data_IF_843168906355
#
_entry.id   IF_843168906355
#
_cell.length_a   1.000
_cell.length_b   1.000
_cell.length_c   1.000
_cell.angle_alpha   90.00
_cell.angle_beta   90.00
_cell.angle_gamma   90.00
#
_symmetry.space_group_name_H-M   'P 1'
#
loop_
_entity.id
_entity.type
_entity.pdbx_description
1 polymer ?
#
# COMPACT_ATOMS: atom_id res chain seq x y z
N UNK A 1 17.99 -12.21 6.02
CA UNK A 1 16.95 -12.26 5.94
C UNK A 1 16.09 -11.71 6.80
N UNK A 2 15.98 -10.36 7.15
CA UNK A 2 15.55 -9.55 8.14
C UNK A 2 14.07 -9.96 8.51
N UNK A 3 13.07 -9.51 7.38
CA UNK A 3 12.00 -9.66 7.54
C UNK A 3 11.08 -10.16 6.11
N UNK A 4 11.31 -11.22 5.69
CA UNK A 4 10.55 -12.03 5.09
C UNK A 4 8.90 -12.04 4.55
N UNK A 5 8.67 -12.13 6.15
CA UNK A 5 7.18 -11.83 6.11
C UNK A 5 6.68 -10.09 6.73
N UNK A 6 6.89 -9.50 6.18
CA UNK A 6 6.25 -8.12 6.16
C UNK A 6 4.78 -8.23 5.99
N UNK A 7 3.69 -7.72 6.91
CA UNK A 7 2.40 -7.48 6.10
C UNK A 7 2.42 -6.27 5.73
N UNK A 8 3.57 -5.76 5.70
CA UNK A 8 3.86 -4.03 4.54
C UNK A 8 3.11 -4.74 3.01
N UNK A 9 3.08 -4.00 2.06
CA UNK A 9 2.95 -4.03 0.85
C UNK A 9 2.88 -2.49 0.02
N UNK A 10 2.31 -2.82 -1.27
CA UNK A 10 2.53 -1.88 -2.45
C UNK A 10 1.52 -1.93 -3.16
N UNK A 11 0.90 -0.50 -3.89
CA UNK A 11 0.08 -0.82 -4.67
C UNK A 11 -0.32 -2.31 -6.16
N UNK A 12 1.20 -2.52 -6.85
CA UNK A 12 0.86 -3.13 -7.58
C UNK A 12 1.14 -4.17 -6.81
N UNK A 13 1.37 -5.32 -5.44
CA UNK A 13 1.06 -6.03 -5.21
C UNK A 13 -0.58 -6.34 -4.28
N UNK A 14 -0.84 -5.56 -4.07
CA UNK A 14 -2.39 -5.26 -3.51
C UNK A 14 -3.12 -5.88 -5.34
N UNK A 15 -3.20 -5.11 -6.80
CA UNK A 15 -3.54 -5.29 -7.64
C UNK A 15 -3.16 -6.90 -7.94
N UNK A 16 -1.80 -8.00 -8.01
CA UNK A 16 -1.23 -8.66 -7.88
C UNK A 16 -2.16 -10.07 -7.09
N UNK A 17 -2.66 -9.72 -5.83
CA UNK A 17 -3.78 -10.42 -4.62
C UNK A 17 -4.85 -10.28 -5.68
N UNK A 18 -5.56 -9.12 -6.07
CA UNK A 18 -6.93 -9.43 -6.05
C UNK A 18 -7.11 -10.05 -7.47
N UNK A 19 -5.86 -9.78 -8.51
CA UNK A 19 -6.37 -10.32 -9.69
C UNK A 19 -6.09 -11.72 -9.60
N UNK A 20 -5.26 -12.37 -8.91
CA UNK A 20 -5.25 -13.52 -9.07
C UNK A 20 -5.96 -14.53 -7.71
N UNK A 21 -6.36 -14.31 -6.69
CA UNK A 21 -7.74 -14.57 -5.59
C UNK A 21 -8.76 -13.74 -5.65
N UNK A 22 -9.45 -12.74 -6.03
CA UNK A 22 -10.11 -12.02 -5.82
C UNK A 22 -10.70 -11.59 -4.97
N UNK A 23 -11.73 -11.54 -4.40
CA UNK A 23 -12.37 -10.30 -3.36
C UNK A 23 -13.44 -11.27 -3.04
N UNK A 24 -13.76 -11.35 -1.60
CA UNK A 24 -15.04 -11.50 -0.65
C UNK A 24 -15.93 -10.58 0.17
N UNK A 25 -16.68 -10.46 0.85
CA UNK A 25 -17.27 -9.52 1.39
C UNK A 25 -16.80 -10.21 2.72
N UNK A 26 -16.39 -9.15 3.96
CA UNK A 26 -15.61 -9.20 5.18
C UNK A 26 -16.18 -10.27 6.18
N UNK A 27 -17.63 -9.83 6.24
CA UNK A 27 -18.88 -10.94 7.01
C UNK A 27 -18.29 -12.66 6.52
N UNK A 28 -17.76 -12.78 5.16
CA UNK A 28 -17.72 -14.53 4.94
C UNK A 28 -16.53 -15.00 5.56
N UNK A 29 -14.95 -14.15 5.75
CA UNK A 29 -14.12 -14.54 5.97
C UNK A 29 -13.37 -13.17 6.88
N UNK A 30 -13.90 -13.28 8.29
CA UNK A 30 -13.74 -12.19 9.08
C UNK A 30 -12.33 -12.25 9.64
N UNK A 31 -11.84 -11.43 10.70
CA UNK A 31 -10.33 -11.16 11.00
C UNK A 31 -10.27 -12.10 11.99
N UNK A 32 -9.16 -12.88 12.27
CA UNK A 32 -8.76 -13.76 13.05
C UNK A 32 -8.25 -12.82 14.28
N UNK A 33 -7.86 -13.61 15.31
CA UNK A 33 -6.76 -12.56 16.40
C UNK A 33 -5.34 -12.55 15.40
N UNK A 34 -4.73 -13.50 14.83
CA UNK A 34 -3.50 -13.27 14.39
C UNK A 34 -3.71 -12.68 12.94
N UNK A 35 -4.91 -11.97 12.61
CA UNK A 35 -5.19 -10.82 11.42
C UNK A 35 -4.36 -9.80 11.79
N UNK A 36 -5.34 -9.54 13.14
CA UNK A 36 -5.09 -8.42 13.96
C UNK A 36 -3.57 -7.76 14.43
N UNK A 37 -3.22 -9.10 15.39
CA UNK A 37 -2.33 -9.55 15.95
C UNK A 37 -1.01 -10.34 15.55
N UNK A 38 -0.49 -10.16 14.00
CA UNK A 38 0.39 -10.64 13.53
C UNK A 38 2.19 -11.02 13.68
N UNK A 39 2.62 -10.23 14.52
CA UNK A 39 3.48 -9.83 15.38
C UNK A 39 4.28 -11.68 15.66
N UNK A 40 3.69 -12.56 16.37
CA UNK A 40 3.69 -13.68 17.26
C UNK A 40 4.27 -14.88 15.84
N UNK A 41 2.70 -14.74 14.69
CA UNK A 41 2.81 -15.72 13.62
C UNK A 41 3.94 -15.39 12.52
N UNK A 42 3.80 -13.79 12.50
CA UNK A 42 5.35 -13.47 11.14
C UNK A 42 6.18 -13.84 12.25
N UNK A 43 7.18 -13.81 13.37
CA UNK A 43 8.30 -14.22 14.05
C UNK A 43 8.17 -15.89 13.66
N UNK A 44 7.16 -16.52 13.88
CA UNK A 44 7.72 -18.16 14.08
C UNK A 44 7.61 -18.16 12.63
N UNK A 45 6.87 -17.88 11.77
CA UNK A 45 6.91 -17.99 10.15
C UNK A 45 8.14 -17.49 9.49
N UNK A 46 8.68 -16.57 9.93
CA UNK A 46 10.33 -15.79 9.65
C UNK A 46 11.75 -16.98 10.31
N UNK A 47 11.31 -17.48 11.63
CA UNK A 47 12.04 -18.59 12.06
C UNK A 47 12.08 -19.87 11.42
N UNK A 48 10.96 -20.37 10.70
CA UNK A 48 10.75 -21.45 9.80
C UNK A 48 11.38 -20.98 8.73
N UNK A 49 11.14 -19.88 8.07
CA UNK A 49 11.80 -19.33 6.35
C UNK A 49 13.08 -19.57 6.74
N UNK A 50 13.93 -18.93 7.73
CA UNK A 50 15.12 -18.78 8.01
C UNK A 50 15.76 -20.39 8.03
N UNK A 51 15.39 -21.23 8.78
CA UNK A 51 15.81 -22.48 8.97
C UNK A 51 16.08 -23.65 7.65
N UNK A 52 14.70 -22.87 6.62
CA UNK A 52 14.49 -23.45 5.56
C UNK A 52 15.01 -22.85 4.27
N UNK A 53 15.57 -21.58 4.53
CA UNK A 53 16.63 -20.91 3.43
C UNK A 53 18.26 -21.59 3.46
N UNK A 54 18.38 -21.68 5.16
CA UNK A 54 19.93 -23.00 4.77
C UNK A 54 19.69 -24.04 4.58
N UNK A 55 18.50 -24.65 4.71
CA UNK A 55 18.51 -26.37 3.63
C UNK A 55 18.76 -26.41 2.74
N UNK A 56 17.58 -25.21 2.16
CA UNK A 56 18.20 -25.13 0.47
C UNK A 56 19.19 -24.65 -0.09
N UNK A 57 19.79 -23.89 0.96
CA UNK A 57 21.48 -23.23 0.44
C UNK A 57 22.33 -24.76 0.34
N UNK A 58 21.99 -25.20 1.32
CA UNK A 58 23.31 -26.65 1.44
C UNK A 58 22.97 -27.45 0.19
N UNK A 59 21.37 -28.24 0.21
CA UNK A 59 21.22 -28.82 -1.07
C UNK A 59 21.65 -28.40 -2.32
N UNK A 60 21.52 -26.90 -2.76
CA UNK A 60 21.85 -26.35 -3.83
C UNK A 60 23.30 -26.53 -4.19
N UNK A 61 23.53 -26.67 -3.69
CA UNK A 61 25.38 -27.39 -3.71
C UNK A 61 25.49 -28.71 -4.04
N UNK A 62 24.68 -29.62 -4.14
CA UNK A 62 24.99 -30.88 -4.26
C UNK A 62 24.02 -31.69 -4.74
N UNK A 63 22.70 -31.10 -5.32
CA UNK A 63 20.92 -31.68 -5.76
C UNK A 63 20.62 -31.28 -6.33
N UNK A 64 20.11 -31.90 -7.54
CA UNK A 64 19.67 -32.01 -8.43
C UNK A 64 18.08 -30.91 -8.13
N UNK A 65 18.02 -30.00 -9.70
CA UNK A 65 16.36 -29.07 -9.50
C UNK A 65 15.53 -29.62 -9.38
N UNK A 66 15.25 -31.49 -9.54
CA UNK A 66 13.99 -31.78 -9.18
C UNK A 66 13.86 -32.18 -7.56
N UNK A 67 14.88 -32.44 -7.10
CA UNK A 67 14.91 -32.33 -5.78
C UNK A 67 15.21 -31.18 -4.85
N UNK A 68 15.47 -30.07 -5.43
CA UNK A 68 15.25 -28.55 -4.76
C UNK A 68 13.44 -28.23 -4.73
N UNK A 69 12.93 -28.68 -6.05
CA UNK A 69 11.76 -28.17 -5.91
C UNK A 69 10.76 -29.33 -5.19
N UNK A 70 11.27 -30.32 -4.92
CA UNK A 70 10.46 -31.61 -4.24
C UNK A 70 10.56 -31.08 -2.55
N UNK A 71 11.67 -29.92 -2.34
CA UNK A 71 12.20 -29.69 -1.00
C UNK A 71 11.36 -28.32 -0.58
N UNK A 72 11.30 -27.82 -1.60
CA UNK A 72 10.75 -26.39 -1.51
C UNK A 72 9.02 -26.97 -1.26
N UNK A 73 8.34 -27.75 -2.36
CA UNK A 73 7.07 -27.69 -2.32
C UNK A 73 7.02 -28.40 -0.66
N UNK A 74 7.83 -29.03 -0.14
CA UNK A 74 7.76 -29.67 1.39
C UNK A 74 7.57 -28.25 2.30
N UNK A 75 8.49 -27.57 2.11
CA UNK A 75 9.04 -26.21 3.03
C UNK A 75 7.19 -25.15 2.75
N UNK A 76 7.17 -24.77 1.65
CA UNK A 76 5.99 -24.17 1.31
C UNK A 76 4.71 -24.84 1.78
N UNK A 77 4.21 -26.38 2.06
CA UNK A 77 3.27 -26.96 2.53
C UNK A 77 3.19 -26.83 4.42
N UNK A 78 4.20 -26.67 4.62
CA UNK A 78 4.65 -26.13 6.38
C UNK A 78 4.29 -25.08 5.97
N UNK A 79 4.63 -23.79 5.70
CA UNK A 79 4.16 -22.49 5.75
C UNK A 79 2.98 -22.21 5.31
N UNK A 80 2.02 -23.35 4.42
CA UNK A 80 0.76 -23.12 4.37
C UNK A 80 -0.26 -23.42 5.47
N UNK A 81 0.28 -24.63 6.11
CA UNK A 81 -0.55 -25.46 7.14
C UNK A 81 -0.17 -24.11 8.62
N UNK A 82 0.69 -23.63 9.06
CA UNK A 82 0.86 -22.42 9.62
C UNK A 82 -0.20 -21.14 9.62
N UNK A 83 -0.34 -20.86 8.32
CA UNK A 83 -1.43 -19.77 8.11
C UNK A 83 -2.29 -20.85 8.03
N UNK A 84 -3.00 -21.54 7.91
CA UNK A 84 -4.15 -22.11 7.63
C UNK A 84 -5.03 -22.70 8.81
N UNK A 85 -4.21 -22.53 10.03
CA UNK A 85 -3.90 -22.83 11.41
C UNK A 85 -4.47 -22.04 12.73
N UNK A 86 -3.95 -20.64 11.59
CA UNK A 86 -3.81 -19.40 12.67
C UNK A 86 -4.77 -18.55 12.02
N UNK A 87 -5.23 -18.34 10.96
CA UNK A 87 -6.21 -17.84 9.93
C UNK A 87 -7.23 -18.10 9.28
N UNK A 88 -7.43 -19.41 9.35
CA UNK A 88 -8.59 -20.21 8.61
C UNK A 88 -8.36 -20.53 7.51
N UNK A 89 -8.75 -21.25 6.53
CA UNK A 89 -8.80 -21.61 5.16
C UNK A 89 -9.03 -20.34 4.39
N UNK A 90 -8.87 -19.94 3.64
CA UNK A 90 -9.15 -18.76 2.76
C UNK A 90 -10.47 -19.19 1.89
N UNK A 91 -11.53 -18.92 1.23
CA UNK A 91 -12.37 -18.57 0.33
C UNK A 91 -11.71 -18.93 -1.15
N UNK A 92 -11.84 -19.98 -1.46
CA UNK A 92 -11.28 -20.92 -2.81
C UNK A 92 -12.04 -19.31 -4.57
N UNK A 93 -10.38 -19.14 -5.09
CA UNK A 93 -11.25 -18.39 -5.77
C UNK A 93 -11.82 -17.91 -7.02
N UNK A 94 -11.99 -19.32 -7.36
CA UNK A 94 -13.16 -20.48 -7.96
C UNK A 94 -14.08 -20.91 -7.73
N UNK A 95 -14.69 -21.05 -6.17
CA UNK A 95 -15.43 -21.63 -5.48
C UNK A 95 -17.08 -20.63 -5.46
N UNK A 96 -17.95 -20.46 -5.86
CA UNK A 96 -18.85 -19.76 -5.42
C UNK A 96 -19.38 -19.21 -3.70
N UNK A 97 -19.46 -18.48 -3.73
CA UNK A 97 -20.10 -18.27 -2.05
C UNK A 97 -21.85 -17.47 -2.50
N UNK A 98 -22.39 -17.69 -1.43
CA UNK A 98 -23.83 -16.84 -1.49
C UNK A 98 -23.35 -15.44 -0.11
N UNK A 99 -23.55 -14.35 -0.53
CA UNK A 99 -23.66 -13.12 0.16
C UNK A 99 -25.49 -12.81 0.36
N UNK A 100 -25.89 -12.89 1.36
CA UNK A 100 -27.15 -12.13 1.70
C UNK A 100 -26.92 -11.08 2.68
N UNK A 101 -27.71 -10.16 2.01
CA UNK A 101 -27.41 -8.56 2.79
C UNK A 101 -28.95 -7.60 2.85
N UNK A 102 -29.14 -7.05 3.87
CA UNK A 102 -30.59 -5.75 3.17
C UNK A 102 -29.53 -4.42 2.44
N UNK A 103 -29.89 -4.08 1.58
CA UNK A 103 -29.59 -2.79 1.10
C UNK A 103 -30.47 -1.55 1.80
N UNK A 104 -29.80 -0.39 1.18
CA UNK A 104 -30.17 0.79 2.04
C UNK A 104 -31.32 1.29 2.45
N UNK A 105 -32.55 0.33 1.75
CA UNK A 105 -33.96 0.67 1.81
C UNK A 105 -34.55 -0.74 2.64
N UNK A 106 -33.68 -1.33 3.17
CA UNK A 106 -34.09 -2.57 3.93
C UNK A 106 -34.36 -3.69 3.34
N UNK A 107 -34.35 -3.64 1.91
CA UNK A 107 -35.10 -5.18 1.20
C UNK A 107 -33.26 -5.89 1.21
N UNK A 108 -33.87 -7.32 1.45
CA UNK A 108 -32.96 -8.44 0.74
C UNK A 108 -33.17 -8.42 -0.42
N UNK A 109 -31.34 -8.45 -0.13
CA UNK A 109 -30.64 -9.03 -1.57
C UNK A 109 -29.63 -9.97 -0.96
N UNK A 110 -29.59 -10.99 -2.95
CA UNK A 110 -28.76 -11.98 -2.46
C UNK A 110 -27.97 -12.02 -3.48
N UNK A 111 -26.67 -12.61 -3.46
CA UNK A 111 -25.15 -12.72 -4.55
C UNK A 111 -24.67 -14.12 -4.76
N UNK A 112 -25.12 -14.92 -5.34
CA UNK A 112 -23.77 -16.02 -5.56
C UNK A 112 -23.13 -15.79 -6.52
N UNK A 113 -21.52 -16.30 -6.18
CA UNK A 113 -20.44 -15.68 -7.15
C UNK A 113 -19.38 -16.28 -6.69
N UNK A 114 -18.06 -16.01 -7.53
CA UNK A 114 -16.78 -16.80 -7.13
C UNK A 114 -15.97 -15.37 -6.34
N UNK A 115 -15.19 -15.22 -5.97
CA UNK A 115 -14.27 -14.14 -5.49
C UNK A 115 -13.76 -13.72 -6.97
N UNK A 116 -13.38 -14.10 -7.82
CA UNK A 116 -12.96 -13.61 -9.02
C UNK A 116 -13.69 -12.73 -9.57
N UNK A 117 -15.20 -13.30 -9.47
CA UNK A 117 -16.00 -12.39 -10.17
C UNK A 117 -16.95 -11.62 -9.49
N UNK A 118 -16.85 -11.41 -8.22
CA UNK A 118 -16.69 -10.48 -7.56
C UNK A 118 -15.75 -9.52 -7.37
N UNK A 119 -14.52 -9.69 -7.75
CA UNK A 119 -13.71 -8.83 -7.95
C UNK A 119 -13.72 -8.06 -9.15
N UNK A 120 -14.18 -8.54 -10.27
CA UNK A 120 -14.84 -7.84 -11.19
C UNK A 120 -15.91 -6.99 -11.30
N UNK A 121 -16.13 -6.68 -10.52
CA UNK A 121 -17.37 -5.66 -10.23
C UNK A 121 -16.67 -4.37 -9.93
N UNK A 122 -15.26 -4.44 -9.82
CA UNK A 122 -14.82 -2.84 -9.65
C UNK A 122 -14.33 -2.46 -10.79
N UNK A 123 -14.78 -3.50 -11.57
CA UNK A 123 -14.46 -3.15 -13.70
C UNK A 123 -16.19 -3.34 -13.92
N UNK A 124 -17.13 -3.10 -13.78
CA UNK A 124 -18.91 -2.77 -14.37
C UNK A 124 -18.56 -1.42 -14.62
N UNK A 125 -19.73 -1.30 -15.39
CA UNK A 125 -20.03 0.65 -15.39
C UNK A 125 -20.18 0.57 -14.60
N UNK A 126 -21.07 0.40 -13.35
CA UNK A 126 -21.64 1.31 -12.53
C UNK A 126 -20.53 1.79 -11.31
N UNK A 127 -19.18 0.59 -11.53
CA UNK A 127 -18.08 0.98 -10.76
C UNK A 127 -17.24 2.22 -11.43
N UNK A 128 -16.80 1.78 -12.60
CA UNK A 128 -16.53 3.16 -13.90
C UNK A 128 -17.02 4.20 -13.42
N UNK A 129 -18.42 3.87 -13.42
CA UNK A 129 -19.19 5.29 -13.41
C UNK A 129 -18.75 6.36 -12.09
N UNK A 130 -18.25 5.41 -11.07
CA UNK A 130 -18.20 6.18 -9.93
C UNK A 130 -16.55 6.30 -9.97
N UNK A 131 -15.89 5.53 -10.62
CA UNK A 131 -14.18 5.29 -10.77
C UNK A 131 -13.32 6.17 -12.07
N UNK A 132 -14.35 5.76 -13.11
CA UNK A 132 -13.74 6.29 -14.08
C UNK A 132 -12.61 5.63 -14.50
N UNK A 133 -12.71 4.53 -14.32
CA UNK A 133 -10.98 3.45 -14.66
C UNK A 133 -11.55 2.68 -13.76
N UNK A 134 -10.45 1.63 -14.50
CA UNK A 134 -10.13 0.17 -13.63
C UNK A 134 -9.25 0.47 -12.78
N UNK A 135 -9.60 -0.22 -11.33
CA UNK A 135 -8.16 -0.28 -10.85
C UNK A 135 -7.26 -0.77 -11.25
N UNK A 136 -7.37 -1.51 -12.49
CA UNK A 136 -6.01 -1.98 -12.48
C UNK A 136 -5.00 -0.93 -13.55
N UNK A 137 -6.10 0.37 -14.05
CA UNK A 137 -5.35 1.33 -14.77
C UNK A 137 -4.71 2.57 -14.05
N UNK A 138 -4.78 2.32 -12.66
CA UNK A 138 -4.41 3.24 -11.47
C UNK A 138 -3.06 2.90 -11.65
N UNK A 139 -2.31 4.32 -11.07
CA UNK A 139 -0.56 3.70 -10.93
C UNK A 139 0.07 4.79 -10.11
N UNK A 140 1.13 4.24 -9.63
CA UNK A 140 1.90 5.05 -8.53
C UNK A 140 2.31 6.31 -9.08
N UNK A 141 2.06 7.43 -8.40
CA UNK A 141 2.73 8.48 -8.34
C UNK A 141 3.98 8.43 -6.93
N UNK A 142 5.60 8.68 -7.13
CA UNK A 142 6.28 9.56 -6.07
C UNK A 142 6.49 10.45 -6.23
N UNK A 143 7.11 10.85 -5.19
CA UNK A 143 8.19 12.18 -4.69
C UNK A 143 9.56 11.95 -3.99
N UNK A 144 10.10 11.82 -4.84
CA UNK A 144 11.46 11.06 -4.22
C UNK A 144 12.79 11.91 -4.71
N UNK A 145 13.12 12.91 -4.35
CA UNK A 145 13.57 14.02 -4.08
C UNK A 145 15.73 13.70 -4.77
N UNK A 146 15.76 12.31 -4.37
CA UNK A 146 17.43 12.08 -4.51
C UNK A 146 16.80 11.59 -6.07
N UNK A 147 16.29 11.42 -6.48
CA UNK A 147 16.10 10.66 -8.28
C UNK A 147 15.50 12.21 -8.87
N UNK A 148 15.85 11.94 -10.46
CA UNK A 148 15.41 12.87 -11.36
C UNK A 148 13.77 12.51 -11.72
N UNK A 149 12.71 13.86 -11.34
CA UNK A 149 11.28 13.56 -11.68
C UNK A 149 11.20 13.06 -13.59
N UNK A 150 10.26 12.79 -13.80
CA UNK A 150 9.35 12.12 -14.51
C UNK A 150 10.52 10.73 -15.44
N UNK A 151 10.71 10.36 -14.19
CA UNK A 151 11.38 8.85 -14.86
C UNK A 151 10.46 7.77 -13.97
N UNK A 152 10.71 6.81 -14.55
CA UNK A 152 10.23 5.31 -13.90
C UNK A 152 11.33 5.10 -12.87
N UNK A 153 10.72 4.62 -12.02
CA UNK A 153 11.43 3.83 -10.88
C UNK A 153 10.74 2.22 -10.77
N UNK A 154 11.67 1.30 -10.22
CA UNK A 154 11.13 -0.05 -9.51
C UNK A 154 12.26 -0.19 -8.80
N UNK A 155 11.87 -1.14 -7.51
CA UNK A 155 12.46 -1.57 -6.27
C UNK A 155 12.96 -3.11 -7.06
N UNK A 156 14.20 -3.59 -6.66
CA UNK A 156 15.02 -4.54 -6.73
C UNK A 156 14.19 -5.85 -6.32
N UNK A 157 13.65 -7.01 -6.75
CA UNK A 157 13.18 -7.86 -6.16
C UNK A 157 11.87 -7.34 -5.05
N UNK A 158 11.08 -6.54 -4.72
CA UNK A 158 9.99 -5.54 -4.39
C UNK A 158 9.15 -6.95 -4.92
N UNK A 159 8.65 -7.57 -4.19
CA UNK A 159 6.91 -8.03 -4.65
C UNK A 159 6.37 -9.26 -3.97
N UNK A 160 5.33 -10.13 -4.25
CA UNK A 160 5.07 -10.82 -3.70
C UNK A 160 3.94 -11.98 -4.14
N UNK A 161 3.78 -11.63 -5.31
CA UNK A 161 3.73 -13.11 -6.47
C UNK A 161 4.69 -13.41 -7.39
N UNK A 162 5.23 -14.03 -7.06
CA UNK A 162 6.22 -15.07 -8.45
C UNK A 162 5.98 -14.60 -9.84
N UNK A 163 6.14 -13.75 -10.76
CA UNK A 163 5.25 -13.71 -11.99
C UNK A 163 4.55 -12.94 -12.15
N UNK A 164 4.34 -12.04 -11.12
CA UNK A 164 3.11 -11.07 -11.07
C UNK A 164 3.72 -9.87 -11.83
N UNK A 165 2.56 -8.54 -11.49
CA UNK A 165 3.21 -7.29 -12.21
C UNK A 165 4.21 -7.01 -11.51
N UNK A 166 4.94 -6.21 -11.66
CA UNK A 166 6.34 -5.57 -10.84
C UNK A 166 6.16 -4.61 -10.40
N UNK A 167 6.87 -3.56 -9.57
CA UNK A 167 5.90 -2.44 -8.22
C UNK A 167 6.91 -1.44 -9.25
N UNK A 168 5.93 -0.48 -9.65
CA UNK A 168 6.61 0.57 -10.21
C UNK A 168 6.37 1.80 -10.34
N UNK A 169 6.61 3.12 -10.07
CA UNK A 169 6.70 4.16 -9.37
C UNK A 169 6.80 5.21 -10.63
N UNK A 170 6.03 6.33 -10.93
CA UNK A 170 6.39 7.34 -11.76
C UNK A 170 6.81 8.29 -11.12
N UNK A 171 8.66 9.33 -11.11
CA UNK A 171 8.42 10.14 -9.74
C UNK A 171 8.31 11.16 -10.27
N UNK A 172 7.79 12.39 -9.43
CA UNK A 172 7.23 13.36 -9.78
C UNK A 172 7.57 14.57 -8.72
N UNK A 173 7.77 15.69 -9.24
CA UNK A 173 7.56 16.90 -8.03
C UNK A 173 6.15 16.82 -7.30
N UNK A 174 6.58 17.33 -6.11
CA UNK A 174 5.27 17.34 -4.79
C UNK A 174 4.47 18.73 -5.65
N UNK A 175 4.29 19.49 -6.29
CA UNK A 175 3.62 20.20 -6.87
C UNK A 175 2.48 19.47 -8.15
N UNK A 176 3.01 18.34 -9.14
CA UNK A 176 2.32 17.93 -9.71
C UNK A 176 1.72 16.76 -8.98
N UNK A 177 2.34 16.01 -8.47
CA UNK A 177 1.65 15.25 -7.27
C UNK A 177 0.13 16.06 -6.50
N UNK A 178 0.29 17.16 -6.28
CA UNK A 178 -0.70 17.85 -5.10
C UNK A 178 -1.99 18.21 -6.92
N UNK A 179 -1.33 18.96 -7.61
CA UNK A 179 -2.32 19.03 -8.35
C UNK A 179 -3.37 17.48 -9.62
N UNK A 180 -2.77 16.49 -9.38
CA UNK A 180 -3.15 15.87 -9.60
C UNK A 180 -4.52 15.06 -8.37
N UNK A 181 -4.02 14.87 -7.18
CA UNK A 181 -4.57 14.41 -6.22
C UNK A 181 -5.64 15.84 -6.07
N UNK A 182 -5.65 17.08 -6.22
CA UNK A 182 -6.66 17.92 -6.32
C UNK A 182 -8.06 17.49 -7.31
N UNK A 183 -7.26 17.44 -8.75
CA UNK A 183 -8.06 16.96 -9.89
C UNK A 183 -8.95 15.30 -9.32
N UNK A 184 -8.55 14.68 -8.45
CA UNK A 184 -9.12 13.20 -8.70
C UNK A 184 -10.00 13.29 -7.40
N UNK A 185 -9.79 14.41 -6.22
CA UNK A 185 -10.39 14.45 -5.17
C UNK A 185 -12.07 15.41 -5.78
N UNK A 186 -11.74 16.05 -6.45
CA UNK A 186 -12.85 17.71 -7.43
C UNK A 186 -13.69 16.65 -7.87
N UNK A 187 -13.07 15.19 -8.59
CA UNK A 187 -14.35 14.07 -9.62
C UNK A 187 -14.75 13.07 -8.63
N UNK A 188 -14.48 13.50 -7.05
CA UNK A 188 -15.12 12.27 -6.08
C UNK A 188 -14.59 11.17 -5.61
N UNK A 189 -13.01 10.78 -6.01
CA UNK A 189 -12.11 10.04 -6.04
C UNK A 189 -11.37 9.90 -4.97
N UNK A 190 -11.42 8.97 -3.75
CA UNK A 190 -10.84 9.10 -3.11
C UNK A 190 -9.06 8.43 -3.74
N UNK A 191 -8.02 8.77 -3.00
CA UNK A 191 -6.88 8.31 -2.65
C UNK A 191 -6.02 7.97 -1.96
N UNK A 192 -5.09 6.21 -2.71
CA UNK A 192 -4.36 5.46 -1.52
C UNK A 192 -2.88 6.48 -1.96
N UNK A 193 -2.12 6.97 -0.44
CA UNK A 193 -1.03 7.49 -0.37
C UNK A 193 -0.77 6.85 0.98
N UNK A 194 0.82 6.55 0.62
CA UNK A 194 1.91 6.42 1.06
C UNK A 194 3.12 7.44 1.85
N UNK A 195 2.82 7.80 3.33
CA UNK A 195 3.48 8.41 3.81
C UNK A 195 4.52 8.17 5.12
N UNK A 196 5.32 8.89 5.67
CA UNK A 196 6.27 8.71 6.85
C UNK A 196 4.93 9.28 8.32
N UNK A 197 3.93 8.19 8.29
CA UNK A 197 2.72 8.82 9.61
C UNK A 197 3.42 9.12 10.88
N UNK A 198 4.77 8.63 11.19
CA UNK A 198 5.21 8.67 12.60
C UNK A 198 5.77 9.94 12.71
N UNK A 199 5.81 10.97 11.71
CA UNK A 199 6.88 12.24 11.81
C UNK A 199 5.63 12.93 12.30
N UNK A 200 5.92 14.04 13.25
CA UNK A 200 4.61 15.31 13.18
C UNK A 200 3.67 14.91 13.54
N UNK A 201 3.33 14.02 14.06
CA UNK A 201 1.57 13.47 13.80
C UNK A 201 1.18 12.95 15.10
N UNK A 202 0.01 13.14 15.62
CA UNK A 202 -0.43 12.76 16.75
C UNK A 202 -2.00 11.90 16.81
N UNK A 203 -1.70 10.73 17.00
CA UNK A 203 -2.82 9.97 16.94
C UNK A 203 -3.92 9.96 17.67
N UNK A 204 -3.93 10.29 18.87
CA UNK A 204 -4.91 11.05 20.27
C UNK A 204 -5.77 12.31 18.87
N UNK A 205 -5.40 13.16 18.96
CA UNK A 205 -5.95 14.47 18.14
C UNK A 205 -6.31 14.07 16.82
N UNK A 206 -5.29 13.32 16.09
CA UNK A 206 -5.49 13.17 14.18
C UNK A 206 -4.87 14.57 13.45
N UNK A 207 -4.01 14.81 14.24
CA UNK A 207 -3.15 16.47 13.79
C UNK A 207 -1.81 15.71 13.07
N UNK A 208 -1.85 15.89 11.80
CA UNK A 208 -0.28 16.03 11.07
C UNK A 208 0.39 17.20 10.75
N UNK A 209 0.97 18.29 11.20
CA UNK A 209 1.65 18.97 11.07
C UNK A 209 2.93 19.16 11.76
N UNK A 210 3.94 19.91 10.90
CA UNK A 210 5.25 20.21 11.05
C UNK A 210 5.52 20.99 12.16
N UNK A 211 4.61 21.62 12.40
CA UNK A 211 4.70 22.66 14.24
C UNK A 211 3.53 22.27 14.88
N UNK A 212 3.55 20.90 15.11
CA UNK A 212 2.28 20.27 15.88
C UNK A 212 3.64 20.16 17.17
N UNK A 213 5.47 19.89 17.39
CA UNK A 213 6.31 19.74 17.89
C UNK A 213 6.86 20.89 17.98
N UNK A 214 7.01 21.64 19.57
CA UNK A 214 8.54 22.65 19.19
C UNK A 214 9.74 22.22 19.27
N UNK A 215 10.34 21.06 18.86
CA UNK A 215 11.86 20.78 19.26
C UNK A 215 12.97 21.60 19.75
N UNK A 216 12.76 22.74 18.85
CA UNK A 216 13.56 23.81 19.32
C UNK A 216 13.34 25.02 20.25
N UNK A 217 12.31 24.80 20.81
CA UNK A 217 11.73 24.97 22.43
C UNK A 217 12.04 24.54 23.59
N UNK A 218 11.91 22.80 23.49
CA UNK A 218 12.37 22.52 24.21
C UNK A 218 13.85 21.88 24.41
N UNK A 219 14.37 21.65 23.23
CA UNK A 219 15.87 21.44 23.38
C UNK A 219 17.11 22.36 22.67
N UNK A 220 16.50 23.22 21.98
CA UNK A 220 17.78 24.30 21.82
C UNK A 220 18.85 23.73 20.56
N UNK A 221 17.78 22.66 19.55
CA UNK A 221 18.42 22.25 18.59
C UNK A 221 16.94 22.35 17.27
N UNK A 222 17.68 22.09 16.01
CA UNK A 222 16.69 22.66 14.90
C UNK A 222 17.37 20.76 14.13
N UNK A 223 16.07 20.47 13.66
CA UNK A 223 16.14 19.18 12.63
C UNK A 223 15.69 19.42 11.42
N UNK A 224 16.92 19.67 10.28
CA UNK A 224 16.65 20.70 9.22
C UNK A 224 17.28 19.90 7.93
N UNK A 225 17.06 18.80 7.98
CA UNK A 225 17.44 17.75 6.86
C UNK A 225 16.27 17.66 6.10
N UNK A 226 16.70 17.92 4.87
CA UNK A 226 15.94 17.84 3.65
C UNK A 226 15.05 16.36 3.10
N UNK A 227 13.96 16.95 2.93
CA UNK A 227 13.61 15.50 2.05
C UNK A 227 14.37 14.51 1.66
N UNK A 228 15.39 14.54 0.66
CA UNK A 228 16.30 13.88 0.17
C UNK A 228 17.73 13.53 0.97
N UNK A 229 17.92 14.15 1.98
CA UNK A 229 18.98 13.97 3.17
C UNK A 229 18.27 12.79 4.12
N UNK A 230 16.79 12.92 4.52
CA UNK A 230 16.35 11.83 5.78
C UNK A 230 15.83 10.44 4.71
N UNK A 231 15.47 10.81 3.53
CA UNK A 231 15.79 9.52 2.82
C UNK A 231 17.13 8.86 2.73
N UNK A 232 18.48 9.60 2.36
CA UNK A 232 19.08 8.81 2.58
C UNK A 232 20.06 8.46 3.42
N UNK A 233 19.71 8.85 4.74
CA UNK A 233 20.37 8.91 5.78
C UNK A 233 19.47 8.12 6.69
N UNK A 234 18.18 7.57 6.33
CA UNK A 234 17.63 6.65 6.97
C UNK A 234 16.55 7.29 8.23
N UNK A 235 16.35 8.54 8.25
CA UNK A 235 15.57 9.18 9.46
C UNK A 235 14.10 9.21 8.72
N UNK A 236 14.01 8.95 7.59
CA UNK A 236 12.49 9.22 6.75
C UNK A 236 12.35 7.44 6.20
N UNK A 237 11.23 6.96 5.69
CA UNK A 237 10.45 6.26 4.67
C UNK A 237 9.72 6.11 4.46
N UNK A 238 9.03 5.47 3.67
CA UNK A 238 6.98 5.02 3.45
C UNK A 238 6.93 4.03 4.63
N UNK A 239 6.30 4.47 5.23
CA UNK A 239 5.61 3.76 6.62
C UNK A 239 4.20 2.95 6.27
N UNK A 240 3.32 4.40 6.21
CA UNK A 240 2.15 3.46 6.29
C UNK A 240 1.18 4.36 5.26
N UNK A 241 0.24 3.77 5.04
CA UNK A 241 -0.46 3.81 3.77
C UNK A 241 -2.14 4.34 4.63
N UNK A 242 -2.59 5.55 3.96
CA UNK A 242 -3.89 5.76 4.29
C UNK A 242 -4.65 6.53 3.23
N UNK A 243 -5.60 7.35 2.82
CA UNK A 243 -6.96 7.53 1.75
C UNK A 243 -6.79 8.77 2.21
N UNK A 244 -6.71 10.04 1.17
CA UNK A 244 -6.94 11.40 1.25
C UNK A 244 -8.64 11.10 0.34
N UNK A 245 -9.48 11.63 1.05
CA UNK A 245 -10.70 12.20 1.01
C UNK A 245 -11.44 14.06 1.21
N UNK A 246 -10.94 14.13 1.14
CA UNK A 246 -11.19 16.04 1.03
C UNK A 246 -9.93 16.77 1.12
N UNK A 247 -9.74 17.87 0.51
CA UNK A 247 -8.91 18.67 0.29
C UNK A 247 -9.56 20.05 1.10
N UNK A 248 -9.09 21.45 1.45
CA UNK A 248 -9.33 22.68 1.90
C UNK A 248 -8.33 23.15 0.77
N UNK A 249 -9.03 24.19 0.18
CA UNK A 249 -8.34 25.15 -1.01
C UNK A 249 -8.32 26.41 -0.31
N UNK A 250 -7.48 27.19 -0.33
CA UNK A 250 -7.81 29.06 -0.53
C UNK A 250 -8.33 29.51 -1.84
N UNK A 251 -8.43 31.02 -1.52
CA UNK A 251 -9.23 31.32 -2.57
C UNK A 251 -8.54 31.90 -3.97
N UNK A 252 -7.07 31.64 -3.93
CA UNK A 252 -6.23 30.84 -5.22
C UNK A 252 -6.40 29.51 -5.62
N UNK A 253 -6.74 28.65 -5.06
CA UNK A 253 -6.97 27.49 -5.09
C UNK A 253 -5.93 26.23 -4.86
N UNK A 254 -5.13 27.24 -4.04
CA UNK A 254 -4.07 26.02 -3.36
C UNK A 254 -4.21 25.35 -2.18
N UNK A 255 -4.14 24.11 -1.83
CA UNK A 255 -4.46 23.27 -0.88
C UNK A 255 -3.84 23.72 0.67
N UNK A 256 -4.43 23.92 1.04
CA UNK A 256 -4.05 24.37 2.87
C UNK A 256 -3.83 23.22 4.23
N UNK A 257 -4.68 22.40 3.99
CA UNK A 257 -4.85 21.11 4.69
C UNK A 257 -5.86 20.02 3.81
N UNK A 258 -5.35 18.53 4.35
CA UNK A 258 -6.11 17.00 3.95
C UNK A 258 -6.81 16.62 4.73
N UNK A 259 -7.87 16.21 4.09
CA UNK A 259 -8.92 15.04 5.23
C UNK A 259 -8.22 13.54 4.90
N UNK A 260 -8.07 13.00 5.78
CA UNK A 260 -7.06 11.87 5.37
C UNK A 260 -7.67 10.51 6.22
N UNK A 261 -8.37 9.50 5.95
CA UNK A 261 -8.49 8.31 6.14
C UNK A 261 -7.82 7.74 7.33
N UNK A 262 -8.11 6.97 8.00
CA UNK A 262 -6.95 5.68 8.29
C UNK A 262 -7.59 4.44 8.97
N UNK A 263 -6.61 3.12 9.40
CA UNK A 263 -7.46 2.02 9.43
C UNK A 263 -7.73 1.64 10.91
N UNK A 264 -6.92 2.98 11.81
CA UNK A 264 -6.54 2.59 13.40
C UNK A 264 -7.89 2.17 13.93
N UNK A 265 -9.03 2.53 13.47
CA UNK A 265 -10.41 2.46 13.85
C UNK A 265 -10.98 4.19 14.54
N UNK A 266 -11.83 3.92 14.88
CA UNK A 266 -12.87 5.42 15.35
C UNK A 266 -12.02 5.87 16.66
N UNK A 267 -11.53 5.22 17.62
CA UNK A 267 -10.95 5.80 18.60
C UNK A 267 -9.48 6.99 18.12
N UNK A 268 -9.25 6.53 17.11
CA UNK A 268 -7.72 7.44 16.45
C UNK A 268 -8.21 8.43 16.08
N UNK A 269 -8.02 9.89 16.00
CA UNK A 269 -8.17 11.01 15.48
C UNK A 269 -9.47 11.32 15.94
N UNK A 270 -10.07 12.06 15.47
CA UNK A 270 -11.72 12.16 15.26
C UNK A 270 -12.24 11.03 14.46
N UNK A 271 -13.19 10.50 15.42
CA UNK A 271 -13.66 9.18 14.63
C UNK A 271 -13.10 8.44 13.17
N UNK A 272 -12.10 8.16 13.74
CA UNK A 272 -10.83 7.36 12.69
C UNK A 272 -10.70 8.51 11.55
N UNK A 273 -10.27 9.84 11.96
CA UNK A 273 -10.34 11.19 10.55
C UNK A 273 -9.09 11.73 11.17
N UNK A 274 -8.09 12.51 10.60
CA UNK A 274 -7.16 12.73 10.44
C UNK A 274 -7.11 13.98 9.34
N UNK A 275 -6.68 15.19 10.11
CA UNK A 275 -6.16 16.73 9.31
C UNK A 275 -4.80 16.49 9.23
N UNK A 276 -4.35 16.63 7.45
CA UNK A 276 -3.01 16.90 7.42
C UNK A 276 -2.50 18.44 6.74
N UNK A 277 -1.45 19.44 7.07
CA UNK A 277 -1.44 20.31 6.56
C UNK A 277 -0.81 19.88 5.65
N UNK A 278 -0.75 20.99 4.55
CA UNK A 278 0.10 21.22 3.15
C UNK A 278 1.19 20.69 3.22
N UNK A 279 2.13 21.79 4.30
CA UNK A 279 3.64 21.53 4.36
C UNK A 279 3.82 20.22 4.93
N UNK A 280 3.03 19.49 5.73
CA UNK A 280 3.18 17.96 6.39
C UNK A 280 3.41 16.91 4.74
N UNK A 281 2.06 17.18 3.94
CA UNK A 281 2.52 16.63 2.55
C UNK A 281 3.67 16.64 1.97
N UNK A 282 4.02 18.14 1.77
CA UNK A 282 5.57 18.27 1.24
C UNK A 282 6.68 17.45 1.39
N UNK A 283 6.72 17.15 3.16
CA UNK A 283 7.88 16.95 3.29
C UNK A 283 7.77 15.45 3.75
N UNK A 284 6.26 14.50 4.17
CA UNK A 284 6.18 13.33 4.79
C UNK A 284 5.48 12.52 4.08
N UNK A 285 4.77 12.87 2.92
CA UNK A 285 4.06 11.93 2.10
C UNK A 285 4.71 11.88 0.66
N UNK A 286 5.07 10.79 0.43
CA UNK A 286 5.89 9.71 -0.62
C UNK A 286 5.42 9.46 -1.49
N UNK A 287 3.84 8.87 -1.62
CA UNK A 287 3.37 8.05 -2.87
C UNK A 287 1.85 9.07 -3.10
N UNK A 288 1.30 8.45 -3.90
CA UNK A 288 -0.07 8.40 -4.01
C UNK A 288 -0.29 8.38 -5.54
N UNK A 289 -1.47 7.31 -5.51
CA UNK A 289 -1.96 6.47 -6.66
C UNK A 289 -3.15 7.14 -7.29
N UNK A 290 -3.06 7.46 -8.35
CA UNK A 290 -3.67 8.19 -8.98
C UNK A 290 -4.19 7.48 -10.00
N UNK A 291 -5.22 7.75 -11.25
CA UNK A 291 -6.15 7.58 -12.46
C UNK A 291 -5.33 8.36 -13.80
N UNK A 292 -4.81 7.85 -14.36
CA UNK A 292 -4.19 8.15 -15.86
C UNK A 292 -4.52 9.58 -16.23
N UNK A 293 -5.91 9.65 -15.96
CA UNK A 293 -6.55 11.14 -16.79
C UNK A 293 -6.24 12.43 -16.24
N UNK A 294 -5.88 12.38 -14.88
CA UNK A 294 -5.97 13.72 -14.07
C UNK A 294 -4.09 13.89 -14.01
N UNK A 295 -3.22 13.07 -14.69
CA UNK A 295 -1.80 13.70 -15.42
C UNK A 295 -1.94 13.88 -15.97
N UNK A 296 -0.65 15.12 -16.54
CA UNK A 296 -0.19 15.45 -18.21
C UNK A 296 -0.02 14.33 -18.70
N UNK A 297 -0.17 14.09 -19.93
CA UNK A 297 0.44 13.37 -21.05
C UNK A 297 2.15 13.04 -20.85
N UNK A 298 2.46 13.59 -20.75
CA UNK A 298 3.95 13.55 -20.70
C UNK A 298 4.86 12.66 -18.92
N UNK A 299 3.63 13.04 -18.15
CA UNK A 299 3.77 12.06 -16.64
C UNK A 299 3.27 10.18 -17.06
N UNK A 300 2.08 10.64 -17.93
CA UNK A 300 1.61 9.34 -18.03
C UNK A 300 2.59 8.48 -19.03
N UNK A 301 3.06 8.85 -20.22
CA UNK A 301 4.34 8.51 -21.06
C UNK A 301 5.36 8.01 -20.44
N UNK A 302 5.54 8.00 -19.50
CA UNK A 302 6.69 7.52 -18.25
C UNK A 302 6.78 6.36 -18.02
N UNK A 303 5.08 5.94 -17.92
CA UNK A 303 5.20 4.33 -17.72
C UNK A 303 5.45 3.14 -19.11
N UNK A 304 5.23 3.74 -20.14
CA UNK A 304 6.04 2.99 -21.00
C UNK A 304 7.65 3.58 -21.09
N UNK A 305 8.37 4.17 -20.57
CA UNK A 305 10.19 3.50 -20.22
C UNK A 305 10.74 2.49 -19.46
N UNK A 306 11.43 2.67 -19.96
CA UNK A 306 12.68 1.78 -19.13
C UNK A 306 13.00 2.29 -17.64
N UNK A 307 12.10 1.09 -16.40
CA UNK A 307 12.43 2.02 -15.24
C UNK A 307 13.91 1.65 -14.37
N UNK A 308 14.46 3.20 -13.94
CA UNK A 308 15.46 2.58 -13.18
C UNK A 308 15.42 2.24 -12.02
N UNK A 309 16.08 0.57 -11.87
CA UNK A 309 16.23 -0.27 -10.62
C UNK A 309 16.91 0.65 -9.25
N UNK A 310 16.21 0.49 -8.24
CA UNK A 310 16.90 0.83 -6.78
C UNK A 310 17.11 -0.62 -6.25
N UNK A 311 18.05 -0.26 -5.59
CA UNK A 311 18.23 -1.61 -4.35
C UNK A 311 16.70 -2.00 -3.42
N UNK A 312 17.16 -3.27 -3.04
CA UNK A 312 15.65 -3.87 -2.50
C UNK A 312 15.49 -3.23 -1.14
N UNK A 313 16.30 -2.73 -0.36
CA UNK A 313 16.68 -2.16 0.33
C UNK A 313 16.29 -0.50 0.70
N UNK A 314 16.14 0.12 -0.16
CA UNK A 314 15.31 1.45 -0.78
C UNK A 314 14.27 1.85 0.31
N UNK A 315 14.44 2.90 0.91
CA UNK A 315 13.52 3.58 1.63
C UNK A 315 11.69 3.85 1.17
N UNK A 316 11.76 3.86 -0.84
CA UNK A 316 10.67 3.44 -1.38
C UNK A 316 10.08 2.42 -1.56
N UNK A 317 10.00 1.56 -0.53
CA UNK A 317 9.65 0.14 -0.17
C UNK A 317 8.00 0.00 -0.14
N UNK A 318 7.95 -1.23 0.95
CA UNK A 318 6.25 -1.74 1.31
C UNK A 318 6.19 -0.57 2.41
N UNK A 319 4.77 -0.49 2.36
CA UNK A 319 4.01 0.40 3.33
C UNK A 319 3.55 -0.90 4.31
N UNK A 320 3.52 -0.21 5.44
CA UNK A 320 3.14 -1.54 6.55
C UNK A 320 2.07 -0.87 7.43
#
# INVERSE_FOLDING_TARGET
>A
MESPVSDGGQWDMVYNIVHKYGLVPQVLYPDSFNAQTSSVINSIITTKLREDALKLRAAATTKSASTLNSLKEHMVRQIHLILTLALGPPPASDTAFTWQYLDKDDKAQELNVTPIQFAKELNTPKSIRITNSTVHDMFSLVNDPRNEYNTLLTVDRLGNIVGGRPITYVNVSMPVMKVACISMLKAGLPIFFGSDVGKYSNSKSGVMDLDLIDYELGFNIKLGMSKAQRLMTGESAMTHAMVLTAVHLDEEGKSVRWRVQNSWGEGAGTDGWFVMSDAWMDEFVYQAVVEPRFVAKSVRDVLGGEAKVLNLWDPMGALA
#
